data_IF_801149787550
#
_entry.id   IF_801149787550
#
_cell.length_a   1.000
_cell.length_b   1.000
_cell.length_c   1.000
_cell.angle_alpha   90.00
_cell.angle_beta   90.00
_cell.angle_gamma   90.00
#
_symmetry.space_group_name_H-M   'P 1'
#
loop_
_entity.id
_entity.type
_entity.pdbx_description
1 polymer ?
#
# COMPACT_ATOMS: atom_id res chain seq x y z
N UNK A 1 -44.32 18.34 17.52
CA UNK A 1 -42.85 18.57 17.79
C UNK A 1 -41.66 17.64 18.01
N UNK A 2 -40.97 17.40 17.21
CA UNK A 2 -39.90 16.27 17.43
C UNK A 2 -38.60 16.50 18.15
N UNK A 3 -38.31 16.05 19.30
CA UNK A 3 -37.76 16.02 20.46
C UNK A 3 -36.46 15.29 20.35
N UNK A 4 -35.24 15.90 20.99
CA UNK A 4 -33.94 14.84 20.94
C UNK A 4 -32.42 15.98 20.68
N UNK A 5 -31.35 15.77 21.49
CA UNK A 5 -30.67 16.65 21.62
C UNK A 5 -30.28 16.63 20.05
N UNK A 6 -29.61 17.71 19.32
CA UNK A 6 -28.97 17.90 18.01
C UNK A 6 -27.82 17.20 17.68
N UNK A 7 -27.30 16.52 17.35
CA UNK A 7 -25.81 15.73 17.14
C UNK A 7 -25.58 15.51 16.01
N UNK A 8 -24.28 15.99 15.62
CA UNK A 8 -23.08 15.78 14.55
C UNK A 8 -22.30 14.49 14.72
N UNK A 9 -22.71 13.02 14.57
CA UNK A 9 -21.92 12.44 14.52
C UNK A 9 -20.73 11.91 13.79
N UNK A 10 -20.17 12.93 12.82
CA UNK A 10 -19.40 13.00 11.87
C UNK A 10 -19.26 14.23 11.49
N UNK A 11 -18.14 14.88 12.29
CA UNK A 11 -17.85 16.46 11.38
C UNK A 11 -16.03 16.42 11.02
N UNK A 12 -15.87 16.24 9.52
CA UNK A 12 -14.74 16.35 8.96
C UNK A 12 -13.73 17.50 9.18
N UNK A 13 -12.72 17.60 9.86
CA UNK A 13 -12.21 18.69 9.33
C UNK A 13 -10.63 18.12 8.74
N UNK A 14 -10.78 16.95 7.62
CA UNK A 14 -10.13 17.06 6.82
C UNK A 14 -11.20 15.91 5.64
N UNK A 15 -10.35 15.23 4.53
CA UNK A 15 -11.05 14.10 4.23
C UNK A 15 -10.17 12.75 3.76
N UNK A 16 -10.72 12.46 2.91
CA UNK A 16 -10.05 10.68 2.37
C UNK A 16 -8.89 10.96 1.26
N UNK A 17 -7.94 10.51 0.72
CA UNK A 17 -7.10 10.61 -0.27
C UNK A 17 -7.12 9.37 -1.09
N UNK A 18 -7.04 9.54 -2.43
CA UNK A 18 -6.66 8.12 -3.21
C UNK A 18 -5.14 8.15 -3.89
N UNK A 19 -4.47 6.96 -4.39
CA UNK A 19 -3.21 6.69 -5.12
C UNK A 19 -3.91 7.26 -6.28
N UNK A 20 -2.58 8.54 -6.33
CA UNK A 20 -2.99 9.46 -8.21
C UNK A 20 -3.63 10.30 -8.22
N UNK A 21 -4.16 10.96 -6.42
CA UNK A 21 -4.77 12.22 -7.08
C UNK A 21 -4.32 13.09 -5.66
N UNK A 22 -4.10 13.91 -5.57
CA UNK A 22 -4.02 15.38 -4.31
C UNK A 22 -4.06 15.13 -3.56
N UNK A 23 -3.09 15.25 -2.56
CA UNK A 23 -3.43 14.86 -1.00
C UNK A 23 -5.14 16.08 -0.52
N UNK A 24 -5.65 15.50 0.15
CA UNK A 24 -6.72 16.59 -0.10
C UNK A 24 -6.77 16.94 1.18
N UNK A 25 -7.27 18.54 0.66
CA UNK A 25 -6.97 19.86 1.63
C UNK A 25 -8.57 20.23 2.22
N UNK A 26 -9.08 20.39 2.96
CA UNK A 26 -10.08 21.52 3.48
C UNK A 26 -9.81 22.92 3.92
N UNK A 27 -10.74 23.65 3.76
CA UNK A 27 -11.31 24.86 4.45
C UNK A 27 -10.71 24.87 6.13
N UNK A 28 -9.59 25.24 6.76
CA UNK A 28 -9.94 25.48 7.82
C UNK A 28 -10.34 26.22 8.51
N UNK A 29 -10.70 27.46 7.58
CA UNK A 29 -11.30 28.52 8.30
C UNK A 29 -12.62 28.23 8.40
N UNK A 30 -13.01 27.79 7.55
CA UNK A 30 -14.61 27.02 7.31
C UNK A 30 -14.86 26.39 8.50
N UNK A 31 -14.31 25.36 8.58
CA UNK A 31 -14.45 24.04 9.50
C UNK A 31 -14.27 24.68 10.84
N UNK A 32 -13.25 25.58 11.60
CA UNK A 32 -13.84 26.19 12.87
C UNK A 32 -14.83 26.83 13.11
N UNK A 33 -14.85 27.85 11.91
CA UNK A 33 -16.94 28.83 11.86
C UNK A 33 -17.88 27.76 12.19
N UNK A 34 -17.58 26.56 11.19
CA UNK A 34 -19.22 25.49 11.28
C UNK A 34 -18.52 24.95 12.52
N UNK A 35 -17.60 24.06 13.09
CA UNK A 35 -17.41 23.51 14.83
C UNK A 35 -18.31 24.84 15.83
N UNK A 36 -17.61 26.00 15.88
CA UNK A 36 -18.16 27.09 17.12
C UNK A 36 -19.67 27.80 16.56
N UNK A 37 -20.18 27.12 15.74
CA UNK A 37 -21.73 27.39 15.63
C UNK A 37 -22.61 26.14 15.71
N UNK A 38 -21.97 24.35 15.99
CA UNK A 38 -22.46 23.65 15.94
C UNK A 38 -23.04 23.55 17.29
N UNK A 39 -21.59 24.29 18.52
CA UNK A 39 -21.49 24.21 20.11
C UNK A 39 -22.45 25.45 19.93
N UNK A 40 -22.53 26.64 19.54
CA UNK A 40 -23.67 27.77 19.69
C UNK A 40 -24.88 27.13 19.91
N UNK A 41 -25.50 25.99 19.11
CA UNK A 41 -26.61 25.27 19.22
C UNK A 41 -26.62 24.30 20.60
N UNK A 42 -26.16 24.43 21.27
CA UNK A 42 -25.98 23.48 22.39
C UNK A 42 -25.88 21.81 21.97
N UNK A 43 -25.53 21.46 20.61
CA UNK A 43 -25.16 20.34 19.34
C UNK A 43 -24.22 19.50 20.30
N UNK A 44 -24.45 18.12 20.26
CA UNK A 44 -23.40 17.31 20.29
C UNK A 44 -22.27 17.06 19.29
N UNK A 45 -21.29 17.18 19.06
CA UNK A 45 -20.37 16.60 18.06
C UNK A 45 -19.52 15.63 17.78
N UNK A 46 -18.65 15.14 17.31
CA UNK A 46 -17.55 13.63 17.03
C UNK A 46 -16.75 14.56 15.24
N UNK A 47 -15.76 14.55 16.05
CA UNK A 47 -14.91 15.06 14.85
C UNK A 47 -14.08 13.59 14.39
N UNK A 48 -14.74 13.02 13.09
CA UNK A 48 -14.72 12.24 12.16
C UNK A 48 -13.13 13.01 10.87
N UNK A 49 -11.88 12.32 10.85
CA UNK A 49 -11.46 11.35 11.95
C UNK A 49 -10.28 12.97 13.03
N UNK A 50 -10.65 12.79 14.28
CA UNK A 50 -9.45 13.26 15.17
C UNK A 50 -8.35 13.23 15.27
N UNK A 51 -7.83 11.83 14.97
CA UNK A 51 -6.79 11.13 14.47
C UNK A 51 -6.89 10.25 13.95
N UNK A 52 -6.44 9.70 12.59
CA UNK A 52 -6.56 8.91 11.21
C UNK A 52 -5.59 7.54 11.55
N UNK A 53 -4.54 8.49 11.56
CA UNK A 53 -2.97 6.95 11.18
C UNK A 53 -3.11 6.87 10.51
N UNK A 54 -2.75 4.87 10.12
CA UNK A 54 -2.20 3.94 9.14
C UNK A 54 -3.21 3.38 8.76
N UNK A 55 -3.12 2.91 7.69
CA UNK A 55 -3.79 1.53 7.15
C UNK A 55 -2.48 0.74 6.89
N UNK A 56 -1.95 0.31 8.27
CA UNK A 56 -0.79 -0.86 7.62
C UNK A 56 -1.22 -1.55 7.16
N UNK A 57 -0.15 -2.67 6.69
CA UNK A 57 0.00 -4.22 5.77
C UNK A 57 -1.48 -3.56 4.58
N UNK A 58 -2.84 -4.57 4.23
CA UNK A 58 -3.51 -4.82 3.69
C UNK A 58 -5.02 -4.06 4.03
N UNK A 59 -4.80 -3.37 4.54
CA UNK A 59 -6.19 -3.03 5.41
C UNK A 59 -6.82 -1.79 4.58
N UNK A 60 -6.05 -0.88 3.24
CA UNK A 60 -7.32 -0.12 2.93
C UNK A 60 -8.30 -0.56 2.40
N UNK A 61 -9.56 0.13 2.12
CA UNK A 61 -10.28 0.33 1.30
C UNK A 61 -9.81 0.83 0.00
N UNK A 62 -11.41 0.89 -0.78
CA UNK A 62 -11.10 1.55 -2.10
C UNK A 62 -12.88 1.97 -2.06
N UNK A 63 -12.52 3.64 -3.04
CA UNK A 63 -13.67 4.20 -3.39
C UNK A 63 -13.82 5.04 -4.72
N UNK A 64 -14.05 4.43 -6.17
CA UNK A 64 -13.72 3.15 -5.89
C UNK A 64 -12.18 3.19 -5.69
N UNK A 65 -11.64 4.30 -6.31
CA UNK A 65 -10.20 4.00 -6.41
C UNK A 65 -9.15 3.38 -5.00
N UNK A 66 -8.57 3.12 -5.07
CA UNK A 66 -7.66 2.56 -3.72
C UNK A 66 -7.21 3.57 -2.63
N UNK A 67 -7.11 3.44 -1.58
CA UNK A 67 -7.32 4.33 -1.18
C UNK A 67 -5.85 4.42 -0.27
N UNK A 68 -4.81 5.19 0.03
CA UNK A 68 -3.63 5.04 0.26
C UNK A 68 -3.15 4.68 2.01
N UNK A 69 -2.04 3.63 2.21
CA UNK A 69 -1.39 4.19 3.43
C UNK A 69 -1.41 4.79 4.71
N UNK A 70 -1.45 5.86 3.84
CA UNK A 70 -1.50 6.62 5.66
C UNK A 70 -2.93 7.28 5.53
N UNK A 71 -3.32 7.11 6.61
CA UNK A 71 -4.61 7.98 6.72
C UNK A 71 -4.54 9.26 7.98
N UNK A 72 -3.80 9.91 7.26
CA UNK A 72 -3.52 11.55 7.92
C UNK A 72 -4.65 12.17 8.00
N UNK A 73 -5.63 12.00 6.94
CA UNK A 73 -6.77 12.37 6.60
C UNK A 73 -7.08 14.36 7.01
N UNK A 74 -5.55 15.06 7.03
CA UNK A 74 -5.98 16.41 7.51
C UNK A 74 -6.46 16.75 8.90
N UNK A 75 -6.09 15.36 9.75
CA UNK A 75 -7.00 15.39 10.87
C UNK A 75 -5.97 16.41 12.28
N UNK A 76 -6.89 16.78 13.43
CA UNK A 76 -6.10 17.08 14.21
C UNK A 76 -4.94 16.61 14.78
N UNK A 77 -4.77 15.60 14.88
CA UNK A 77 -3.58 14.79 14.72
C UNK A 77 -2.94 14.05 13.62
N UNK A 78 -1.77 14.29 13.32
CA UNK A 78 -1.28 13.61 11.94
C UNK A 78 -1.26 12.32 12.39
N UNK A 79 -0.62 11.63 11.36
CA UNK A 79 -1.05 10.13 11.32
C UNK A 79 0.05 9.60 12.64
N UNK A 80 1.46 10.64 12.73
CA UNK A 80 2.48 9.69 13.87
C UNK A 80 2.23 10.74 14.93
N UNK A 81 0.71 10.94 15.43
CA UNK A 81 -0.07 11.96 16.04
C UNK A 81 0.57 12.74 16.97
N UNK A 82 1.19 13.81 15.50
CA UNK A 82 1.94 15.46 16.16
C UNK A 82 0.67 15.99 15.97
N UNK A 83 0.62 17.22 16.90
CA UNK A 83 -0.59 18.05 16.93
C UNK A 83 -0.09 19.28 16.08
N UNK A 84 -1.58 19.24 15.50
CA UNK A 84 -1.73 20.01 13.76
C UNK A 84 -2.04 21.77 14.70
N UNK A 85 -2.17 22.95 13.83
CA UNK A 85 -2.52 23.98 14.18
C UNK A 85 -4.13 23.74 14.35
N UNK A 86 -4.78 22.88 13.81
CA UNK A 86 -6.29 22.39 14.22
C UNK A 86 -6.59 22.20 15.13
N UNK A 87 -5.61 21.25 15.84
CA UNK A 87 -5.75 20.91 17.14
C UNK A 87 -5.63 22.01 18.30
N UNK A 88 -4.68 22.73 18.02
CA UNK A 88 -4.63 23.92 18.92
C UNK A 88 -5.91 24.68 18.95
N UNK A 89 -6.56 25.13 17.69
CA UNK A 89 -8.06 25.61 17.37
C UNK A 89 -8.58 24.97 18.28
N UNK A 90 -9.13 24.12 17.64
CA UNK A 90 -10.16 22.80 18.51
C UNK A 90 -9.90 23.20 19.98
N UNK A 91 -9.22 23.28 20.49
CA UNK A 91 -8.67 22.98 22.03
C UNK A 91 -9.44 24.64 22.15
N UNK A 92 -8.80 25.59 21.82
CA UNK A 92 -9.06 27.15 22.01
C UNK A 92 -10.72 26.84 22.45
N UNK A 93 -11.58 26.96 21.38
CA UNK A 93 -12.63 26.35 21.03
C UNK A 93 -13.24 25.93 22.41
N UNK A 94 -13.44 24.71 22.85
CA UNK A 94 -13.76 23.66 23.61
C UNK A 94 -13.14 24.65 24.71
N UNK A 95 -12.61 25.45 25.22
CA UNK A 95 -12.16 26.06 26.23
C UNK A 95 -12.90 27.11 26.30
N UNK A 96 -13.89 28.03 25.45
CA UNK A 96 -14.56 28.66 25.71
C UNK A 96 -16.11 27.98 26.51
N UNK A 97 -16.22 26.59 26.32
CA UNK A 97 -17.54 26.41 26.70
C UNK A 97 -17.47 25.19 27.93
N UNK A 98 -16.08 24.28 27.89
CA UNK A 98 -15.50 23.51 29.19
C UNK A 98 -14.49 23.50 29.52
N UNK A 99 -14.32 23.46 30.95
CA UNK A 99 -12.81 23.43 31.32
C UNK A 99 -11.98 22.58 30.65
N UNK A 100 -10.79 23.09 30.32
CA UNK A 100 -9.41 22.15 29.93
C UNK A 100 -9.07 21.60 31.35
N UNK A 101 -8.32 20.14 30.79
CA UNK A 101 -7.55 19.48 31.77
C UNK A 101 -6.51 20.34 31.90
N UNK A 102 -6.05 19.98 33.35
CA UNK A 102 -4.76 20.80 33.78
C UNK A 102 -3.73 19.64 32.91
N UNK A 103 -2.33 20.42 32.74
CA UNK A 103 -0.97 19.81 32.08
C UNK A 103 -0.40 20.54 31.27
N UNK A 104 0.50 19.76 30.53
CA UNK A 104 1.44 20.55 29.54
C UNK A 104 0.97 19.80 27.96
N UNK A 105 0.78 20.65 27.26
CA UNK A 105 0.29 20.46 25.73
C UNK A 105 1.50 19.57 24.95
N UNK A 106 0.52 18.23 24.15
CA UNK A 106 1.43 17.64 23.55
C UNK A 106 1.95 18.25 22.86
N UNK A 107 3.23 17.72 22.24
CA UNK A 107 3.93 18.17 21.19
C UNK A 107 4.67 17.27 20.54
N UNK A 108 4.93 17.31 19.78
CA UNK A 108 5.32 16.69 18.60
C UNK A 108 6.34 15.31 18.75
N UNK A 109 6.23 14.05 18.42
CA UNK A 109 7.27 13.29 19.06
C UNK A 109 8.54 13.10 18.76
N UNK A 110 10.16 13.14 18.76
CA UNK A 110 11.16 13.46 17.90
C UNK A 110 11.47 12.43 17.37
N UNK A 111 11.53 12.74 16.00
CA UNK A 111 11.79 12.03 14.75
C UNK A 111 12.74 11.49 14.44
N UNK A 112 13.30 10.27 14.34
CA UNK A 112 14.69 9.68 13.71
C UNK A 112 15.04 10.42 12.10
N UNK A 113 16.44 10.39 11.67
CA UNK A 113 16.83 10.47 10.90
C UNK A 113 18.21 9.33 10.62
N UNK A 114 17.93 8.44 9.79
CA UNK A 114 18.88 7.03 9.94
C UNK A 114 19.64 7.44 8.79
N UNK A 115 18.57 7.99 7.55
CA UNK A 115 19.84 8.17 6.49
C UNK A 115 19.29 6.99 5.36
N UNK A 116 19.88 7.14 4.50
CA UNK A 116 20.46 6.17 3.22
C UNK A 116 19.95 4.26 3.83
N UNK A 117 19.60 3.23 3.55
CA UNK A 117 19.81 1.85 3.73
C UNK A 117 20.14 0.99 2.21
N UNK A 118 21.34 0.54 1.83
CA UNK A 118 21.22 -0.14 0.73
C UNK A 118 20.61 -1.42 0.90
N UNK A 119 19.56 -1.84 0.09
CA UNK A 119 19.20 -3.08 -0.62
C UNK A 119 19.95 -4.03 -1.26
N UNK A 120 20.71 -4.54 -0.72
CA UNK A 120 21.79 -5.15 -1.23
C UNK A 120 21.79 -6.92 -1.91
N UNK A 121 20.84 -7.27 -1.53
CA UNK A 121 20.25 -8.62 -1.81
C UNK A 121 18.61 -8.67 -2.46
N UNK A 122 18.39 -9.57 -3.43
CA UNK A 122 17.02 -9.65 -4.03
C UNK A 122 16.84 -10.59 -4.21
N UNK A 123 15.57 -11.14 -4.50
CA UNK A 123 15.06 -12.84 -5.10
C UNK A 123 14.14 -12.21 -6.20
N UNK A 124 13.87 -13.11 -7.16
CA UNK A 124 12.63 -12.78 -7.86
C UNK A 124 11.09 -13.16 -7.35
N UNK A 125 9.98 -13.50 -8.00
CA UNK A 125 8.65 -13.78 -8.00
C UNK A 125 9.29 -15.42 -7.56
N UNK A 126 9.96 -15.38 -8.79
CA UNK A 126 9.61 -17.25 -8.59
C UNK A 126 10.41 -17.90 -7.51
N UNK A 127 12.07 -17.56 -7.17
CA UNK A 127 12.44 -17.99 -5.72
C UNK A 127 11.15 -17.64 -5.17
N UNK A 128 10.64 -16.69 -4.56
CA UNK A 128 9.71 -16.57 -3.90
C UNK A 128 8.89 -17.71 -3.51
N UNK A 129 8.10 -18.15 -4.50
CA UNK A 129 7.22 -18.88 -4.96
C UNK A 129 7.58 -20.55 -4.38
N UNK A 130 8.86 -20.64 -5.19
CA UNK A 130 9.65 -21.74 -4.47
C UNK A 130 10.27 -22.20 -2.98
N UNK A 131 10.23 -20.89 -2.62
CA UNK A 131 10.22 -20.99 -1.12
C UNK A 131 8.82 -21.17 -0.46
N UNK A 132 7.92 -20.77 -0.43
CA UNK A 132 6.56 -20.84 -0.18
C UNK A 132 6.16 -21.65 0.03
N UNK A 133 6.35 -22.54 -1.43
CA UNK A 133 5.57 -24.34 -1.27
C UNK A 133 6.91 -24.94 -0.52
N UNK A 134 8.32 -24.80 -0.47
CA UNK A 134 9.22 -25.76 0.53
C UNK A 134 8.82 -25.64 1.76
N UNK A 135 8.60 -24.05 2.21
CA UNK A 135 8.04 -24.43 3.37
C UNK A 135 7.04 -24.56 3.88
N UNK A 136 5.71 -24.79 3.05
CA UNK A 136 4.47 -25.30 3.19
C UNK A 136 3.49 -24.46 3.55
N UNK A 137 3.56 -23.38 3.31
CA UNK A 137 2.82 -21.86 3.26
C UNK A 137 1.78 -21.86 2.31
N UNK A 138 2.48 -22.31 1.26
CA UNK A 138 1.23 -22.70 -0.04
C UNK A 138 1.18 -24.16 -0.60
N UNK A 139 0.27 -24.41 -1.16
CA UNK A 139 -0.34 -25.59 -2.21
C UNK A 139 -0.71 -24.78 -3.22
N UNK A 140 -0.07 -24.94 -4.85
CA UNK A 140 -0.99 -24.58 -5.61
C UNK A 140 -2.37 -25.17 -5.70
N UNK A 141 -3.01 -24.27 -6.28
CA UNK A 141 -4.57 -24.90 -6.82
C UNK A 141 -4.90 -24.71 -8.25
N UNK A 142 -5.36 -26.18 -8.64
CA UNK A 142 -5.76 -26.17 -10.18
C UNK A 142 -7.10 -26.06 -10.71
N UNK A 143 -7.47 -25.43 -11.11
CA UNK A 143 -8.71 -25.04 -12.41
C UNK A 143 -8.55 -25.11 -13.46
N UNK A 144 -9.88 -25.29 -14.27
CA UNK A 144 -10.66 -25.36 -15.55
C UNK A 144 -10.06 -23.23 -15.57
N UNK A 145 -10.98 -22.89 -15.00
CA UNK A 145 -10.43 -21.40 -14.95
C UNK A 145 -9.81 -20.69 -13.65
N UNK A 146 -9.87 -19.19 -13.64
CA UNK A 146 -9.57 -18.64 -13.19
C UNK A 146 -10.44 -18.74 -11.87
N UNK A 147 -9.53 -19.07 -10.36
CA UNK A 147 -10.49 -18.48 -9.33
C UNK A 147 -10.16 -16.93 -8.53
N UNK A 148 -11.44 -16.31 -7.78
CA UNK A 148 -11.13 -15.51 -7.11
C UNK A 148 -10.28 -15.63 -6.04
N UNK A 149 -9.77 -14.42 -5.45
CA UNK A 149 -9.32 -14.51 -4.03
C UNK A 149 -10.11 -15.18 -3.17
N UNK A 150 -11.28 -14.94 -3.20
CA UNK A 150 -12.20 -15.70 -1.79
C UNK A 150 -12.23 -17.04 -2.43
N UNK A 151 -12.25 -17.89 -3.36
CA UNK A 151 -12.41 -18.87 -3.97
C UNK A 151 -10.90 -19.62 -3.55
N UNK A 152 -9.94 -18.83 -3.39
CA UNK A 152 -8.78 -19.58 -3.03
C UNK A 152 -8.58 -19.30 -1.26
N UNK A 153 -9.22 -18.85 -0.64
CA UNK A 153 -9.48 -18.54 0.78
C UNK A 153 -8.60 -17.72 1.16
N UNK A 154 -7.91 -16.74 0.59
CA UNK A 154 -6.79 -15.89 0.17
C UNK A 154 -7.32 -14.32 0.26
N UNK A 155 -7.72 -13.92 1.41
CA UNK A 155 -8.16 -12.54 1.49
C UNK A 155 -7.12 -10.97 0.67
N UNK A 156 -6.06 -11.19 1.17
CA UNK A 156 -4.99 -9.59 0.91
C UNK A 156 -4.07 -10.41 0.15
N UNK A 157 -3.52 -9.13 -0.47
CA UNK A 157 -2.05 -9.16 -1.14
C UNK A 157 -2.15 -9.66 -2.62
N UNK A 158 -1.73 -10.80 -2.83
CA UNK A 158 -1.41 -11.20 -4.27
C UNK A 158 -1.71 -12.60 -4.62
N UNK A 159 -1.83 -12.81 -5.63
CA UNK A 159 -1.92 -14.09 -6.24
C UNK A 159 -1.53 -14.60 -7.40
N UNK A 160 -0.69 -15.33 -7.81
CA UNK A 160 -0.02 -15.85 -9.07
C UNK A 160 -0.95 -16.74 -9.56
N UNK A 161 -1.21 -16.30 -10.80
CA UNK A 161 -1.89 -17.10 -12.19
C UNK A 161 -1.23 -17.46 -13.70
N UNK A 162 -0.96 -19.08 -13.28
CA UNK A 162 -0.77 -19.15 -14.21
C UNK A 162 -1.11 -20.84 -15.17
N UNK A 163 -1.25 -19.92 -16.73
CA UNK A 163 -1.78 -21.31 -17.93
C UNK A 163 -0.81 -21.28 -18.76
N UNK A 164 -0.81 -22.20 -19.66
CA UNK A 164 0.10 -23.08 -20.32
C UNK A 164 -0.72 -23.13 -21.78
N UNK A 165 0.00 -22.20 -22.63
CA UNK A 165 -0.83 -22.45 -24.16
C UNK A 165 -0.98 -23.01 -24.69
N UNK A 166 -1.99 -24.23 -24.82
CA UNK A 166 -2.01 -25.68 -26.00
C UNK A 166 -2.18 -25.38 -27.31
N UNK A 167 -1.62 -24.43 -27.70
CA UNK A 167 -2.03 -23.56 -29.79
C UNK A 167 -0.97 -22.90 -29.88
N UNK A 168 -0.87 -22.35 -31.27
CA UNK A 168 -0.19 -21.66 -32.06
C UNK A 168 -0.70 -20.34 -31.81
N UNK A 169 -0.41 -19.42 -30.95
CA UNK A 169 -1.21 -18.14 -31.33
C UNK A 169 -0.48 -17.43 -32.79
N UNK A 170 -0.96 -16.34 -32.79
CA UNK A 170 -0.58 -14.91 -33.67
C UNK A 170 0.47 -14.12 -32.92
N UNK A 171 1.66 -13.56 -33.24
CA UNK A 171 2.43 -12.75 -32.33
C UNK A 171 2.63 -11.58 -33.22
N UNK A 172 2.77 -9.89 -32.45
CA UNK A 172 1.88 -10.58 -31.08
C UNK A 172 0.22 -11.09 -31.00
N UNK A 173 -0.06 -11.31 -29.67
CA UNK A 173 -1.49 -11.89 -29.75
C UNK A 173 -2.03 -10.85 -28.49
N UNK A 174 -3.06 -10.78 -28.71
CA UNK A 174 -3.90 -9.54 -27.49
C UNK A 174 -4.54 -10.86 -26.14
N UNK A 175 -3.74 -10.46 -25.24
CA UNK A 175 -4.44 -11.16 -24.24
C UNK A 175 -5.60 -10.11 -23.46
N UNK A 176 -6.49 -10.47 -23.52
CA UNK A 176 -8.08 -10.10 -22.50
C UNK A 176 -8.19 -10.11 -20.92
N UNK A 177 -8.16 -9.44 -20.09
CA UNK A 177 -8.34 -9.91 -19.11
C UNK A 177 -9.55 -9.00 -18.26
N UNK A 178 -10.73 -9.66 -18.69
CA UNK A 178 -11.92 -8.18 -18.41
C UNK A 178 -11.89 -8.12 -16.85
N UNK A 179 -12.14 -9.25 -16.18
CA UNK A 179 -12.37 -9.82 -14.98
C UNK A 179 -11.17 -9.38 -13.74
N UNK A 180 -10.02 -8.65 -14.71
CA UNK A 180 -9.15 -8.10 -13.37
C UNK A 180 -10.08 -7.39 -11.60
N UNK A 181 -9.67 -7.68 -11.15
CA UNK A 181 -9.49 -7.16 -10.09
C UNK A 181 -8.61 -7.18 -8.75
N UNK A 182 -7.68 -6.00 -8.78
CA UNK A 182 -7.58 -4.83 -9.47
C UNK A 182 -6.48 -4.67 -10.59
N UNK A 183 -5.60 -5.05 -10.09
CA UNK A 183 -4.40 -4.88 -10.98
C UNK A 183 -3.56 -5.81 -11.58
N UNK A 184 -3.08 -6.68 -12.55
CA UNK A 184 -3.04 -7.78 -13.21
C UNK A 184 -1.15 -7.38 -13.71
N UNK A 185 0.09 -8.02 -13.07
CA UNK A 185 1.08 -7.87 -14.09
C UNK A 185 1.65 -8.78 -14.61
N UNK A 186 1.12 -9.04 -16.05
CA UNK A 186 1.36 -9.89 -17.26
C UNK A 186 3.08 -10.14 -17.37
N UNK A 187 2.90 -11.83 -17.31
CA UNK A 187 4.58 -12.25 -18.18
C UNK A 187 4.72 -13.08 -18.88
N UNK A 188 5.39 -12.97 -19.67
CA UNK A 188 5.68 -13.87 -20.85
C UNK A 188 7.39 -14.30 -21.05
N UNK A 189 7.73 -15.09 -21.77
CA UNK A 189 9.14 -15.06 -22.23
C UNK A 189 9.89 -13.55 -22.35
N UNK A 190 9.22 -13.21 -23.43
CA UNK A 190 9.49 -12.25 -23.96
C UNK A 190 8.23 -10.64 -23.94
N UNK A 191 7.40 -10.99 -22.81
CA UNK A 191 6.43 -9.50 -22.51
C UNK A 191 6.57 -9.55 -21.18
N UNK A 192 6.38 -8.48 -20.87
CA UNK A 192 5.72 -7.37 -19.34
C UNK A 192 4.83 -6.45 -19.47
N UNK A 193 4.04 -6.84 -19.12
CA UNK A 193 2.77 -5.76 -19.54
C UNK A 193 1.75 -5.34 -18.03
N UNK A 194 1.00 -4.60 -17.61
CA UNK A 194 0.18 -4.50 -16.73
C UNK A 194 -1.25 -3.87 -17.21
N UNK A 195 -2.12 -4.98 -16.75
CA UNK A 195 -3.65 -4.65 -16.73
C UNK A 195 -4.01 -4.10 -15.60
N UNK A 196 -5.30 -3.29 -15.65
CA UNK A 196 -5.65 -2.74 -14.50
C UNK A 196 -6.93 -2.30 -14.57
N UNK A 197 -8.00 -2.49 -13.55
CA UNK A 197 -9.05 -2.36 -13.64
C UNK A 197 -9.50 -0.71 -13.55
N UNK A 198 -8.81 -0.11 -12.22
CA UNK A 198 -8.62 1.68 -12.27
C UNK A 198 -8.40 2.33 -13.26
N UNK A 199 -7.65 1.72 -14.22
CA UNK A 199 -7.48 2.65 -15.59
C UNK A 199 -8.11 1.97 -16.94
N UNK A 200 -9.22 0.96 -16.71
CA UNK A 200 -9.43 0.73 -17.91
C UNK A 200 -9.29 0.36 -18.95
N UNK A 201 -7.81 -0.35 -18.54
CA UNK A 201 -6.58 -1.42 -19.06
C UNK A 201 -7.06 -3.31 -19.05
N UNK A 202 -7.53 -3.74 -20.16
CA UNK A 202 -7.96 -4.95 -19.69
C UNK A 202 -7.17 -5.93 -20.76
N UNK A 203 -6.80 -5.35 -21.70
CA UNK A 203 -6.27 -5.81 -22.92
C UNK A 203 -4.60 -5.44 -23.60
N UNK A 204 -3.90 -6.45 -23.33
CA UNK A 204 -2.43 -5.85 -23.30
C UNK A 204 -2.10 -7.10 -24.92
N UNK A 205 -1.10 -6.60 -25.48
CA UNK A 205 -0.01 -7.70 -26.98
C UNK A 205 0.60 -7.89 -25.92
N UNK A 206 0.73 -9.45 -26.13
CA UNK A 206 2.05 -10.45 -25.61
C UNK A 206 2.03 -11.36 -26.84
N UNK A 207 4.28 -11.68 -26.74
CA UNK A 207 4.43 -12.71 -27.61
C UNK A 207 4.50 -13.75 -26.66
N UNK A 208 4.26 -15.16 -27.34
CA UNK A 208 3.99 -16.20 -26.65
C UNK A 208 4.02 -17.18 -27.56
N UNK A 209 4.65 -18.30 -27.33
CA UNK A 209 4.06 -19.50 -28.19
C UNK A 209 3.72 -20.72 -27.87
N UNK A 210 3.15 -21.79 -28.48
CA UNK A 210 3.02 -23.02 -28.21
C UNK A 210 3.84 -23.65 -26.97
N UNK A 211 3.09 -23.95 -25.83
CA UNK A 211 3.56 -24.95 -24.74
C UNK A 211 4.22 -23.66 -23.99
N UNK A 212 3.90 -22.69 -24.00
CA UNK A 212 4.61 -21.70 -23.13
C UNK A 212 3.73 -21.20 -22.14
N UNK A 213 4.21 -20.55 -20.99
CA UNK A 213 3.17 -20.04 -19.89
C UNK A 213 3.39 -18.31 -20.30
N UNK A 214 1.88 -18.12 -19.90
CA UNK A 214 1.11 -16.79 -19.28
C UNK A 214 1.41 -16.70 -17.73
N UNK A 215 2.06 -15.90 -17.07
CA UNK A 215 2.06 -16.24 -15.92
C UNK A 215 1.11 -13.98 -15.16
N UNK A 216 0.46 -14.49 -14.63
CA UNK A 216 -0.66 -12.48 -13.90
C UNK A 216 -0.48 -12.63 -12.78
N UNK A 217 1.14 -11.98 -11.99
CA UNK A 217 0.87 -11.74 -10.63
C UNK A 217 -0.68 -10.81 -10.49
N UNK A 218 -1.66 -11.29 -9.66
CA UNK A 218 -2.75 -10.22 -9.27
C UNK A 218 -2.36 -9.47 -7.74
N UNK A 219 -2.60 -8.28 -7.55
CA UNK A 219 -3.16 -7.64 -6.30
C UNK A 219 -4.03 -6.93 -5.91
N UNK A 220 -4.84 -7.36 -5.42
CA UNK A 220 -5.98 -6.85 -4.71
C UNK A 220 -5.52 -5.59 -3.69
N UNK A 221 -5.89 -4.73 -4.52
CA UNK A 221 -5.64 -3.06 -4.07
C UNK A 221 -6.22 -2.53 -2.95
N UNK A 222 -7.33 -3.49 -2.27
CA UNK A 222 -8.37 -2.93 -1.08
C UNK A 222 -9.86 -3.07 -1.89
N UNK A 223 -10.62 -3.51 -1.00
CA UNK A 223 -11.99 -3.77 -1.38
C UNK A 223 -12.66 -2.67 -1.14
N UNK A 224 -13.74 -2.03 -2.38
CA UNK A 224 -14.53 -1.27 -2.02
C UNK A 224 -15.24 -1.04 -0.41
N UNK A 225 -15.44 -0.60 0.14
CA UNK A 225 -16.02 0.06 1.80
C UNK A 225 -16.93 0.88 1.70
N UNK A 226 -17.51 1.41 0.74
CA UNK A 226 -18.72 2.13 0.42
C UNK A 226 -19.88 2.04 -0.62
N UNK A 227 -20.89 2.27 -0.49
CA UNK A 227 -21.97 1.93 -1.79
C UNK A 227 -22.19 0.42 -1.84
N UNK A 228 -22.89 0.10 -3.11
CA UNK A 228 -24.08 -0.58 -3.16
C UNK A 228 -22.63 -1.97 -4.10
N UNK A 229 -21.66 -1.48 -4.09
CA UNK A 229 -20.42 -2.63 -5.11
C UNK A 229 -19.30 -3.04 -3.98
N UNK A 230 -19.60 -3.17 -2.32
CA UNK A 230 -18.87 -3.57 -2.10
C UNK A 230 -18.92 -5.02 -1.93
N UNK A 231 -19.23 -5.67 -2.65
CA UNK A 231 -19.11 -7.12 -2.71
C UNK A 231 -18.36 -6.97 -3.73
N UNK A 232 -17.24 -7.16 -3.29
CA UNK A 232 -15.94 -6.75 -4.62
C UNK A 232 -14.85 -8.25 -3.97
N UNK A 233 -15.63 -9.35 -4.99
CA UNK A 233 -14.37 -10.42 -4.97
C UNK A 233 -13.05 -9.88 -5.92
N UNK A 234 -12.14 -10.58 -5.69
CA UNK A 234 -10.51 -9.91 -5.85
C UNK A 234 -9.86 -11.21 -6.88
N UNK A 235 -9.12 -11.32 -7.46
CA UNK A 235 -8.14 -11.84 -8.47
C UNK A 235 -8.54 -11.65 -9.90
N UNK A 236 -8.63 -12.48 -10.39
CA UNK A 236 -9.75 -12.49 -11.86
C UNK A 236 -10.60 -13.29 -11.75
N UNK A 237 -11.78 -12.81 -11.74
CA UNK A 237 -13.25 -12.53 -11.43
C UNK A 237 -14.30 -13.66 -12.76
N UNK A 238 -13.58 -13.31 -14.14
CA UNK A 238 -13.65 -13.56 -15.46
C UNK A 238 -12.96 -14.88 -16.62
N UNK A 239 -13.64 -15.23 -17.27
CA UNK A 239 -12.78 -16.03 -18.48
C UNK A 239 -11.12 -14.93 -18.74
N UNK A 240 -10.32 -15.38 -19.06
CA UNK A 240 -8.60 -14.86 -19.67
C UNK A 240 -9.08 -15.16 -20.83
N UNK A 241 -8.57 -14.49 -22.17
CA UNK A 241 -9.12 -14.48 -23.32
C UNK A 241 -7.49 -14.34 -23.96
N UNK A 242 -6.82 -15.44 -25.20
CA UNK A 242 -5.75 -15.06 -26.37
C UNK A 242 -6.39 -14.93 -27.08
N UNK A 243 -6.32 -13.74 -28.10
CA UNK A 243 -7.24 -13.19 -29.04
C UNK A 243 -8.55 -14.15 -29.50
N UNK A 244 -9.22 -13.36 -28.23
CA UNK A 244 -10.40 -14.38 -28.01
C UNK A 244 -11.19 -15.38 -27.82
N UNK A 245 -10.20 -16.40 -27.95
CA UNK A 245 -9.99 -17.89 -27.57
C UNK A 245 -9.84 -17.72 -26.15
N UNK A 246 -10.94 -18.23 -25.20
CA UNK A 246 -10.88 -18.44 -23.76
C UNK A 246 -9.50 -19.86 -23.42
N UNK A 247 -8.61 -19.20 -22.43
CA UNK A 247 -7.51 -19.55 -21.81
C UNK A 247 -8.21 -20.87 -20.61
N UNK A 248 -7.67 -22.18 -20.75
CA UNK A 248 -8.32 -23.14 -19.10
C UNK A 248 -6.73 -23.41 -18.56
N UNK A 249 -7.06 -23.95 -17.62
CA UNK A 249 -5.90 -25.02 -17.43
C UNK A 249 -5.06 -24.14 -16.19
N UNK A 250 -5.46 -23.16 -15.09
CA UNK A 250 -4.95 -22.15 -14.24
C UNK A 250 -4.33 -23.07 -13.50
N UNK A 251 -2.95 -22.72 -12.79
CA UNK A 251 -2.31 -23.24 -11.33
C UNK A 251 -2.16 -22.01 -11.15
N UNK A 252 -3.28 -21.62 -9.55
CA UNK A 252 -3.07 -20.38 -8.77
C UNK A 252 -2.26 -20.67 -7.61
N UNK A 253 -1.49 -19.44 -7.10
CA UNK A 253 -0.73 -19.68 -5.98
C UNK A 253 -0.75 -17.91 -5.38
N UNK A 254 -1.44 -18.34 -3.79
CA UNK A 254 -1.45 -17.29 -3.17
C UNK A 254 0.29 -16.77 -2.21
N UNK A 255 0.54 -15.79 -2.49
CA UNK A 255 1.59 -15.39 -2.00
C UNK A 255 1.24 -14.81 -0.44
N UNK A 256 1.35 -14.93 0.43
CA UNK A 256 0.67 -14.59 1.77
C UNK A 256 1.73 -13.68 2.60
N UNK A 257 1.88 -12.66 2.11
CA UNK A 257 2.87 -11.33 2.76
C UNK A 257 1.40 -10.71 3.66
N UNK A 258 0.58 -11.54 3.80
CA UNK A 258 -0.32 -10.60 4.97
C UNK A 258 0.24 -10.81 6.25
N UNK A 259 0.93 -12.42 6.34
CA UNK A 259 1.46 -13.00 7.52
C UNK A 259 3.03 -12.44 7.55
N UNK A 260 3.12 -12.19 8.99
CA UNK A 260 4.39 -11.43 9.40
C UNK A 260 5.11 -12.35 9.91
N UNK A 261 5.38 -13.98 10.29
CA UNK A 261 5.52 -14.84 9.60
C UNK A 261 6.30 -15.42 8.45
N UNK A 262 5.60 -15.44 7.71
CA UNK A 262 6.42 -15.45 6.00
C UNK A 262 7.18 -14.36 5.87
N UNK A 263 6.93 -12.88 5.85
CA UNK A 263 7.78 -11.94 5.66
C UNK A 263 8.75 -11.87 6.82
N UNK A 264 8.71 -12.62 7.68
CA UNK A 264 10.08 -12.75 8.79
C UNK A 264 10.88 -13.76 8.35
N UNK A 265 10.46 -15.17 7.68
CA UNK A 265 10.87 -16.16 7.33
C UNK A 265 11.65 -15.61 6.05
N UNK A 266 11.27 -14.70 5.28
CA UNK A 266 11.64 -14.57 3.18
C UNK A 266 13.38 -13.35 4.09
N UNK A 267 12.53 -12.56 4.99
CA UNK A 267 14.01 -11.66 4.82
C UNK A 267 14.78 -12.60 6.37
N UNK A 268 14.84 -13.10 6.69
CA UNK A 268 15.83 -13.88 7.81
C UNK A 268 16.62 -15.07 6.62
N UNK A 269 16.25 -15.68 5.81
CA UNK A 269 16.61 -16.46 4.45
C UNK A 269 17.25 -15.82 3.39
N UNK A 270 16.73 -14.90 3.19
CA UNK A 270 17.30 -14.53 1.71
C UNK A 270 18.22 -12.78 1.95
N UNK A 271 18.22 -11.89 3.47
CA UNK A 271 18.80 -10.80 3.84
C UNK A 271 20.34 -11.59 4.07
N UNK A 272 20.38 -12.60 4.67
CA UNK A 272 21.63 -13.51 4.84
C UNK A 272 22.11 -13.60 3.24
N UNK A 273 21.50 -14.33 2.44
CA UNK A 273 21.94 -15.10 1.14
C UNK A 273 22.43 -14.01 0.00
N UNK A 274 24.06 -13.83 -0.28
CA UNK A 274 24.45 -12.69 -1.32
C UNK A 274 24.46 -13.14 -2.15
N UNK A 275 23.20 -13.61 -2.64
CA UNK A 275 22.52 -13.93 -3.96
C UNK A 275 22.64 -12.70 -4.78
N UNK A 276 23.49 -12.64 -5.83
CA UNK A 276 23.42 -11.84 -6.72
C UNK A 276 22.56 -12.40 -7.95
N UNK A 277 20.98 -12.66 -7.59
CA UNK A 277 20.18 -12.65 -8.83
C UNK A 277 19.96 -11.56 -9.38
N UNK A 278 19.50 -12.04 -10.93
CA UNK A 278 18.84 -10.61 -12.24
C UNK A 278 17.89 -10.39 -10.90
N UNK A 279 18.15 -9.43 -10.24
CA UNK A 279 16.73 -8.05 -9.23
C UNK A 279 16.18 -7.81 -10.37
N UNK A 280 15.00 -7.95 -10.38
CA UNK A 280 13.79 -7.70 -11.29
C UNK A 280 12.17 -7.76 -10.29
N UNK A 281 11.23 -6.44 -10.99
CA UNK A 281 10.14 -7.08 -10.41
C UNK A 281 8.96 -7.66 -11.47
N UNK A 282 8.52 -8.25 -11.00
CA UNK A 282 7.83 -8.87 -9.23
C UNK A 282 9.45 -9.42 -8.68
N UNK A 283 9.37 -8.82 -7.75
CA UNK A 283 10.67 -9.67 -6.61
C UNK A 283 10.69 -8.74 -5.58
N UNK A 284 11.48 -9.48 -4.43
CA UNK A 284 11.91 -8.85 -2.86
C UNK A 284 13.34 -8.28 -2.93
N UNK A 285 13.55 -7.11 -2.42
CA UNK A 285 14.93 -6.34 -2.02
C UNK A 285 14.86 -6.33 -0.76
N UNK A 286 15.83 -6.55 0.16
CA UNK A 286 16.47 -6.59 1.26
C UNK A 286 17.56 -5.99 1.95
N UNK A 287 18.04 -5.59 2.66
CA UNK A 287 18.65 -4.61 3.34
C UNK A 287 18.55 -4.70 4.84
N UNK A 288 19.99 -4.22 5.20
CA UNK A 288 19.94 -4.41 7.24
C UNK A 288 20.63 -2.76 7.38
N UNK A 289 20.45 -2.50 8.67
CA UNK A 289 21.11 -1.07 9.20
C UNK A 289 20.92 -1.58 10.96
N UNK A 290 21.88 -0.70 11.58
CA UNK A 290 21.83 -0.60 12.80
C UNK A 290 22.19 0.44 13.71
N UNK A 291 21.10 0.78 14.60
CA UNK A 291 21.18 1.97 15.21
C UNK A 291 22.31 2.17 16.18
N UNK A 292 22.86 3.68 15.52
CA UNK A 292 23.83 4.25 16.46
C UNK A 292 23.81 3.80 17.90
N UNK A 293 25.37 3.44 18.49
CA UNK A 293 25.43 2.96 20.36
C UNK A 293 24.30 4.10 21.14
N UNK A 294 23.59 4.11 22.26
CA UNK A 294 22.93 4.98 23.01
C UNK A 294 21.55 5.68 22.05
N UNK A 295 21.07 5.15 20.28
CA UNK A 295 20.34 5.98 19.83
C UNK A 295 19.16 5.16 20.49
N UNK A 296 17.76 5.65 21.07
CA UNK A 296 16.67 5.17 21.18
C UNK A 296 16.18 5.30 20.24
N UNK A 297 14.81 4.43 20.10
CA UNK A 297 14.10 3.69 18.84
C UNK A 297 12.66 4.97 19.11
N UNK A 298 13.30 5.83 18.28
CA UNK A 298 11.82 6.96 17.90
C UNK A 298 11.29 6.18 16.68
N UNK A 299 10.09 7.08 16.47
CA UNK A 299 9.03 7.10 15.22
C UNK A 299 10.41 7.90 13.96
N UNK A 300 10.09 6.83 12.49
CA UNK A 300 10.46 7.62 11.77
C UNK A 300 9.78 7.52 10.23
N UNK A 301 10.22 7.70 8.97
CA UNK A 301 9.69 7.43 7.94
C UNK A 301 10.23 6.85 6.91
N UNK A 302 9.63 6.17 6.05
CA UNK A 302 10.46 5.28 5.09
C UNK A 302 10.37 5.90 3.77
N UNK A 303 11.48 6.80 3.09
CA UNK A 303 11.21 7.19 1.98
C UNK A 303 11.30 6.02 1.17
N UNK A 304 10.52 5.92 0.00
CA UNK A 304 10.16 4.79 -1.09
C UNK A 304 11.18 5.71 -2.42
N UNK A 305 11.36 6.70 -2.63
CA UNK A 305 11.59 7.76 -3.79
C UNK A 305 12.33 6.60 -4.69
N UNK A 306 12.11 6.88 -6.34
CA UNK A 306 13.09 6.26 -6.83
C UNK A 306 12.51 4.56 -7.15
N UNK A 307 11.71 4.27 -6.21
CA UNK A 307 10.84 2.77 -6.45
C UNK A 307 10.25 2.94 -7.36
N UNK A 308 9.01 1.69 -7.62
CA UNK A 308 7.61 2.00 -8.70
C UNK A 308 6.64 1.86 -7.69
N UNK A 309 6.11 0.42 -7.21
CA UNK A 309 5.13 0.09 -6.19
C UNK A 309 5.42 -0.92 -6.23
N UNK A 310 4.91 -1.01 -4.66
CA UNK A 310 5.31 -2.48 -3.84
C UNK A 310 4.49 -2.15 -2.61
N UNK A 311 4.97 -3.02 -1.64
CA UNK A 311 5.14 -3.29 0.20
C UNK A 311 6.02 -3.10 0.65
N UNK A 312 6.02 -2.68 1.71
CA UNK A 312 7.08 -2.68 2.66
C UNK A 312 7.07 -2.76 3.92
N UNK A 313 8.16 -3.41 4.35
CA UNK A 313 8.38 -3.88 5.73
C UNK A 313 9.68 -4.30 6.54
N UNK A 314 9.31 -3.82 8.19
CA UNK A 314 10.23 -3.25 8.64
C UNK A 314 10.42 -4.57 9.44
N UNK A 315 11.55 -5.24 9.92
CA UNK A 315 11.68 -6.27 10.73
C UNK A 315 10.16 -7.18 11.44
N UNK A 316 10.07 -7.83 9.36
CA UNK A 316 8.67 -8.42 9.31
C UNK A 316 7.26 -7.86 9.11
N UNK A 317 7.05 -6.70 10.14
CA UNK A 317 5.90 -5.93 9.99
C UNK A 317 5.58 -5.16 8.98
N UNK A 318 4.57 -5.60 8.26
CA UNK A 318 3.83 -5.11 7.24
C UNK A 318 3.72 -3.42 7.71
N UNK A 319 4.55 -2.29 7.07
CA UNK A 319 3.99 -1.51 6.68
C UNK A 319 3.12 -0.64 5.90
N UNK A 320 2.62 -1.33 5.02
CA UNK A 320 1.68 -1.51 3.96
C UNK A 320 2.28 -0.57 2.30
N UNK A 321 1.59 -0.30 1.68
CA UNK A 321 1.82 -0.04 0.24
C UNK A 321 2.31 0.92 0.17
N UNK A 322 3.50 0.94 -0.95
CA UNK A 322 4.10 2.44 -1.36
C UNK A 322 3.55 2.68 -2.81
N UNK A 323 3.83 3.84 -3.29
CA UNK A 323 3.62 4.04 -4.36
C UNK A 323 3.97 5.70 -5.00
N UNK A 324 5.58 6.18 -4.98
CA UNK A 324 5.67 6.86 -5.27
C UNK A 324 5.68 7.33 -6.50
N UNK A 325 5.32 6.52 -7.11
CA UNK A 325 5.47 7.23 -8.69
C UNK A 325 4.45 7.74 -9.40
N UNK A 326 3.19 7.75 -8.57
CA UNK A 326 2.10 8.58 -8.87
C UNK A 326 1.45 9.39 -7.10
N UNK A 327 1.89 9.00 -6.18
CA UNK A 327 1.87 9.49 -4.88
C UNK A 327 -0.22 9.65 -4.87
N UNK A 328 -0.56 10.51 -3.80
CA UNK A 328 0.38 11.50 -3.37
C UNK A 328 0.88 11.11 -2.34
N UNK A 329 1.02 10.16 -1.25
CA UNK A 329 1.99 9.57 -0.43
C UNK A 329 3.38 9.32 -1.18
N UNK A 330 4.59 9.42 -0.28
CA UNK A 330 6.09 9.19 -0.79
C UNK A 330 6.49 8.25 0.14
N UNK A 331 6.38 8.99 1.70
CA UNK A 331 6.64 8.14 2.94
C UNK A 331 5.76 7.29 3.36
N UNK A 332 6.18 6.09 4.25
CA UNK A 332 6.14 4.88 4.74
C UNK A 332 5.74 5.88 6.36
N UNK A 333 4.83 5.62 7.31
CA UNK A 333 5.26 5.79 8.80
C UNK A 333 5.34 4.57 9.10
N UNK A 334 6.53 4.29 10.16
CA UNK A 334 7.52 3.48 10.81
C UNK A 334 7.52 3.82 12.37
N UNK A 335 6.16 3.38 13.18
CA UNK A 335 6.44 3.32 14.77
C UNK A 335 7.98 2.96 15.28
N UNK A 336 8.47 3.74 15.99
CA UNK A 336 9.77 3.20 16.98
C UNK A 336 9.48 2.16 18.00
N UNK A 337 8.48 1.66 18.05
CA UNK A 337 8.54 0.03 18.83
C UNK A 337 8.47 -0.95 17.98
N UNK A 338 8.34 -1.02 16.46
CA UNK A 338 9.18 -1.72 15.41
C UNK A 338 10.54 -1.71 15.11
N UNK A 339 10.97 -0.82 15.45
CA UNK A 339 12.48 -0.93 15.25
C UNK A 339 13.03 -1.60 16.43
N UNK A 340 14.64 -2.00 16.48
CA UNK A 340 15.47 -2.61 17.60
C UNK A 340 16.69 -1.71 17.54
N UNK A 341 16.93 -1.94 19.14
CA UNK A 341 18.09 -1.32 19.80
C UNK A 341 19.19 -1.93 19.31
N UNK A 342 20.34 -0.66 19.70
CA UNK A 342 21.51 -1.07 19.12
C UNK A 342 22.12 -2.13 20.34
N UNK A 343 22.61 -3.15 20.17
CA UNK A 343 23.24 -3.62 18.58
C UNK A 343 22.76 -4.84 17.89
N UNK A 344 21.33 -5.15 17.90
CA UNK A 344 20.54 -5.80 16.71
C UNK A 344 20.25 -4.65 15.89
N UNK A 345 20.04 -5.94 14.90
CA UNK A 345 20.19 -5.66 13.27
C UNK A 345 18.92 -5.37 12.99
N UNK A 346 18.59 -4.25 12.66
CA UNK A 346 17.10 -4.05 11.87
C UNK A 346 17.16 -4.57 10.12
N UNK A 347 15.94 -5.36 9.89
CA UNK A 347 15.54 -5.68 8.23
C UNK A 347 14.59 -4.76 8.08
N UNK A 348 14.93 -4.64 6.65
CA UNK A 348 13.59 -3.86 5.67
C UNK A 348 13.86 -4.82 4.39
N UNK A 349 12.57 -5.14 4.13
CA UNK A 349 11.95 -5.63 2.76
C UNK A 349 11.43 -4.86 2.19
N UNK A 350 11.92 -4.80 0.65
CA UNK A 350 10.74 -3.96 -0.32
C UNK A 350 9.83 -5.41 -1.22
N UNK A 351 8.35 -5.44 -1.44
CA UNK A 351 8.36 -5.98 -2.42
C UNK A 351 7.90 -5.52 -3.75
N UNK A 352 8.86 -5.31 -4.55
CA UNK A 352 8.35 -4.30 -5.88
C UNK A 352 8.17 -5.01 -7.09
N UNK A 353 7.05 -4.43 -7.53
CA UNK A 353 5.67 -5.15 -7.80
C UNK A 353 6.09 -4.51 -9.57
N UNK A 354 6.82 -3.08 -9.97
CA UNK A 354 6.61 -2.71 -11.20
C UNK A 354 8.35 -2.43 -11.59
N UNK A 355 8.83 -1.65 -11.10
CA UNK A 355 10.43 -0.84 -11.24
C UNK A 355 11.30 -0.67 -10.41
N UNK A 356 11.54 -1.34 -9.77
CA UNK A 356 12.71 -0.94 -9.02
C UNK A 356 14.27 0.51 -9.66
N UNK A 357 14.69 0.81 -8.98
CA UNK A 357 16.24 1.69 -9.83
C UNK A 357 16.89 1.20 -10.56
N UNK A 358 17.03 1.54 -11.26
CA UNK A 358 17.84 0.71 -12.55
C UNK A 358 19.67 1.21 -11.55
N UNK A 359 19.78 2.32 -10.47
CA UNK A 359 21.22 2.80 -9.88
C UNK A 359 21.40 2.06 -8.93
N UNK A 360 21.81 2.70 -7.71
CA UNK A 360 21.82 2.58 -6.56
C UNK A 360 20.43 2.13 -6.12
N UNK A 361 19.90 0.65 -5.14
CA UNK A 361 19.06 0.11 -4.60
C UNK A 361 18.38 0.75 -3.34
N UNK A 362 18.61 1.88 -3.00
CA UNK A 362 18.00 2.34 -1.64
C UNK A 362 16.88 2.86 -1.34
N UNK A 363 16.32 2.50 0.16
CA UNK A 363 15.33 3.43 0.67
C UNK A 363 15.95 4.67 1.91
N UNK A 364 15.24 5.59 2.43
CA UNK A 364 16.20 6.18 3.17
C UNK A 364 14.69 6.53 4.24
N UNK A 365 15.44 6.23 5.99
CA UNK A 365 14.51 6.74 6.41
C UNK A 365 14.95 8.21 7.18
N UNK A 366 13.18 9.52 6.53
CA UNK A 366 13.71 10.61 7.08
C UNK A 366 12.66 10.42 8.28
N UNK A 367 13.18 12.16 8.87
CA UNK A 367 12.16 12.57 9.87
C UNK A 367 11.33 13.66 10.38
N UNK A 368 10.80 13.19 8.57
CA UNK A 368 9.45 14.48 8.35
C UNK A 368 8.57 13.38 7.30
N UNK A 369 7.21 13.02 7.60
CA UNK A 369 6.38 12.90 6.27
C UNK A 369 6.64 13.59 4.89
N UNK A 370 6.31 12.73 3.84
CA UNK A 370 5.93 13.40 2.77
C UNK A 370 4.70 12.63 1.83
N UNK A 371 3.56 13.33 2.80
CA UNK A 371 2.04 12.82 1.74
C UNK A 371 1.42 13.35 0.93
N UNK A 372 2.11 14.83 0.46
CA UNK A 372 1.46 15.72 -0.67
C UNK A 372 2.44 15.51 -1.78
N UNK A 373 3.26 14.52 -1.78
CA UNK A 373 4.24 14.32 -3.01
C UNK A 373 3.23 14.83 -4.52
N UNK A 374 4.19 14.48 -5.70
CA UNK A 374 3.96 14.62 -7.08
C UNK A 374 2.61 13.78 -7.07
N UNK A 375 1.75 14.29 -8.07
CA UNK A 375 0.88 13.47 -9.04
C UNK A 375 0.58 13.02 -10.10
N UNK A 376 0.36 12.54 -11.15
CA UNK A 376 -0.43 12.46 -12.35
C UNK A 376 -1.11 13.75 -12.73
N UNK A 377 -0.09 14.29 -14.12
CA UNK A 377 -1.26 15.70 -14.49
C UNK A 377 -1.19 16.68 -13.61
N UNK A 378 -0.15 16.86 -12.69
CA UNK A 378 -0.36 17.96 -11.80
C UNK A 378 0.97 18.73 -12.22
N UNK A 379 1.21 20.04 -12.89
CA UNK A 379 2.15 20.63 -13.54
C UNK A 379 2.44 21.74 -12.48
N UNK A 380 1.87 21.80 -11.32
CA UNK A 380 2.15 23.00 -10.31
C UNK A 380 3.16 22.80 -9.23
N UNK A 381 3.91 21.45 -9.57
CA UNK A 381 5.45 21.12 -8.58
C UNK A 381 6.31 21.57 -10.23
N UNK A 382 6.82 21.67 -10.90
CA UNK A 382 7.73 21.74 -12.01
C UNK A 382 8.21 23.17 -11.89
N UNK A 383 7.56 24.15 -11.44
CA UNK A 383 8.00 25.64 -11.08
C UNK A 383 8.73 25.55 -9.40
N UNK A 384 10.41 25.47 -9.92
CA UNK A 384 10.96 25.86 -8.55
C UNK A 384 12.72 25.94 -8.78
#
# INVERSE_FOLDING_TARGET
MEQGPLVVTEYYPGWLDHWGQRHAKVDQALVMKTFEKILQRNASINFYMFHGGTNFGFTNGADPLPQPTSYDYGAPLTEAGDPSDTYLKIREVVGRYLPLPNGTLPVPAPKLKIGAVNLNSCVTLDAIRRFLRAKGYVTPVSSHRPLSFEELGHAFGYVVYTTRVSFRPSSPAILGVPGIKDRGYVFTSQTRAVVSADRDVYNVPVVVQSDQNITILVENMGRINVGAWNHDMKGIVSNVTLNKRVLSGWTMEPVPLDKSIVATHLTDVFAASNVLSPCSAPGAFFGTFKLPNGQKTLDTFLDTTGWGKGVAFVNGFNLGRYWPSIGPQVTLYVPGVLLRPYPEENTVMLFETESPPQGKRTVSFVDMPNIDGPVPGDTTTLGG
#
